data_IF_798680007765
#
_entry.id   IF_798680007765
#
_cell.length_a   1.000
_cell.length_b   1.000
_cell.length_c   1.000
_cell.angle_alpha   90.00
_cell.angle_beta   90.00
_cell.angle_gamma   90.00
#
_symmetry.space_group_name_H-M   'P 1'
#
loop_
_entity.id
_entity.type
_entity.pdbx_description
1 polymer ?
#
# COMPACT_ATOMS: atom_id res chain seq x y z
N UNK A 1 12.52 -27.91 31.99
CA UNK A 1 12.29 -27.00 31.09
C UNK A 1 13.91 -27.14 30.19
N UNK A 2 13.71 -27.63 28.86
CA UNK A 2 14.98 -27.44 28.07
C UNK A 2 14.56 -25.84 27.69
N UNK A 3 15.84 -25.62 27.62
CA UNK A 3 16.14 -23.85 27.02
C UNK A 3 16.20 -24.25 25.71
N UNK A 4 14.53 -24.22 24.58
CA UNK A 4 15.20 -23.71 23.77
C UNK A 4 16.08 -22.24 23.29
N UNK A 5 17.42 -22.66 22.55
CA UNK A 5 18.11 -21.89 22.29
C UNK A 5 18.07 -20.87 21.32
N UNK A 6 17.77 -20.01 21.52
CA UNK A 6 17.41 -19.12 20.70
C UNK A 6 17.78 -18.76 18.81
N UNK A 7 16.70 -19.31 18.19
CA UNK A 7 16.93 -19.27 16.95
C UNK A 7 17.63 -18.03 16.47
N UNK A 8 17.33 -16.60 16.85
CA UNK A 8 18.15 -15.49 16.54
C UNK A 8 19.57 -15.84 15.92
N UNK A 9 20.05 -14.97 14.97
CA UNK A 9 21.02 -14.50 14.86
C UNK A 9 21.76 -12.75 15.19
N UNK A 10 22.11 -12.72 16.70
CA UNK A 10 21.66 -10.95 17.12
C UNK A 10 23.34 -10.52 16.94
N UNK A 11 23.33 -9.39 16.38
CA UNK A 11 24.38 -8.50 16.41
C UNK A 11 24.61 -7.51 16.70
N UNK A 12 25.62 -6.34 16.76
CA UNK A 12 25.69 -5.41 17.17
C UNK A 12 25.63 -4.66 15.63
N UNK A 13 24.50 -3.60 15.58
CA UNK A 13 24.27 -2.89 14.39
C UNK A 13 24.67 -1.41 15.03
N UNK A 14 25.59 -1.23 14.98
CA UNK A 14 25.90 0.35 15.36
C UNK A 14 25.24 0.98 16.79
N UNK A 15 24.78 2.44 16.62
CA UNK A 15 24.63 3.51 18.19
C UNK A 15 23.19 4.02 17.46
N UNK A 16 22.04 4.08 18.57
CA UNK A 16 20.98 4.85 18.44
C UNK A 16 20.72 6.58 18.17
N UNK A 17 20.43 7.47 18.09
CA UNK A 17 20.31 8.56 18.39
C UNK A 17 21.01 9.14 19.79
N UNK A 18 20.69 8.55 20.53
CA UNK A 18 20.83 8.76 21.91
C UNK A 18 22.48 7.97 22.32
N UNK A 19 22.86 7.36 21.47
CA UNK A 19 23.92 7.40 21.18
C UNK A 19 24.28 6.02 22.19
N UNK A 20 23.62 5.17 22.58
CA UNK A 20 23.05 3.64 22.62
C UNK A 20 23.42 2.72 21.80
N UNK A 21 23.35 1.35 22.09
CA UNK A 21 24.04 0.13 21.38
C UNK A 21 22.47 -0.11 20.51
N UNK A 22 23.02 -0.54 19.52
CA UNK A 22 21.38 -1.02 19.24
C UNK A 22 22.04 -2.57 18.29
N UNK A 23 21.23 -3.36 18.48
CA UNK A 23 21.25 -5.12 18.15
C UNK A 23 19.70 -5.07 17.32
N UNK A 24 20.14 -6.15 16.15
CA UNK A 24 19.86 -6.51 15.48
C UNK A 24 20.14 -8.02 14.84
N UNK A 25 18.66 -8.84 14.85
CA UNK A 25 19.00 -10.50 13.94
C UNK A 25 19.25 -9.92 12.62
N UNK A 26 19.91 -10.96 12.11
CA UNK A 26 20.50 -11.15 10.81
C UNK A 26 19.12 -12.63 9.99
N UNK A 27 19.22 -12.89 10.73
CA UNK A 27 18.24 -14.44 10.26
C UNK A 27 16.61 -13.78 10.48
N UNK A 28 16.24 -12.94 11.40
CA UNK A 28 14.81 -12.20 11.11
C UNK A 28 14.75 -11.06 10.90
N UNK A 29 15.62 -10.38 10.51
CA UNK A 29 15.79 -8.86 9.90
C UNK A 29 15.06 -8.20 10.89
N UNK A 30 15.24 -8.11 11.93
CA UNK A 30 14.52 -7.10 12.94
C UNK A 30 15.48 -7.13 14.10
N UNK A 31 14.74 -5.85 14.52
CA UNK A 31 15.12 -5.49 15.67
C UNK A 31 15.17 -6.29 16.99
N UNK A 32 17.00 -6.19 17.68
CA UNK A 32 17.12 -7.04 18.63
C UNK A 32 17.21 -5.79 19.99
N UNK A 33 17.06 -4.77 20.16
CA UNK A 33 17.25 -3.84 21.00
C UNK A 33 16.30 -3.41 21.70
N UNK A 34 16.51 -3.85 23.08
CA UNK A 34 15.78 -3.91 24.11
C UNK A 34 15.64 -2.01 24.87
N UNK A 35 14.99 -1.91 25.83
CA UNK A 35 14.86 -0.25 26.49
C UNK A 35 16.05 -0.11 27.09
N UNK A 36 16.59 1.08 26.84
CA UNK A 36 18.36 1.62 26.91
C UNK A 36 19.55 1.08 26.01
N UNK A 37 19.00 0.38 25.02
CA UNK A 37 20.10 -0.21 23.86
C UNK A 37 20.36 -1.51 24.82
N UNK A 38 19.95 -2.17 25.25
CA UNK A 38 20.00 -3.74 25.82
C UNK A 38 19.85 -4.65 24.77
N UNK A 39 20.95 -5.74 24.52
CA UNK A 39 20.42 -6.50 23.92
C UNK A 39 19.46 -7.88 24.22
N UNK A 40 18.48 -7.42 23.60
CA UNK A 40 17.30 -8.95 23.69
C UNK A 40 18.01 -10.17 23.40
N UNK A 41 17.40 -11.25 24.18
CA UNK A 41 17.40 -12.57 23.83
C UNK A 41 17.00 -12.82 22.24
N UNK A 42 16.09 -12.93 22.26
CA UNK A 42 15.09 -13.25 20.84
C UNK A 42 14.96 -11.42 20.25
N UNK A 43 14.49 -11.81 19.12
CA UNK A 43 14.63 -10.21 18.48
C UNK A 43 13.05 -10.31 17.77
N UNK A 44 12.63 -9.17 17.75
CA UNK A 44 10.93 -8.73 17.78
C UNK A 44 10.48 -9.48 16.50
N UNK A 45 10.94 -9.82 15.71
CA UNK A 45 10.74 -11.22 14.24
C UNK A 45 10.78 -12.34 14.89
N UNK A 46 11.27 -12.85 16.64
CA UNK A 46 11.50 -14.21 16.01
C UNK A 46 10.11 -14.59 16.75
N UNK A 47 9.42 -13.99 17.29
CA UNK A 47 7.73 -14.20 17.03
C UNK A 47 6.90 -14.42 15.86
N UNK A 48 7.51 -14.20 14.75
CA UNK A 48 6.83 -13.80 13.37
C UNK A 48 6.98 -15.48 12.81
N UNK A 49 6.39 -16.34 12.93
CA UNK A 49 6.57 -17.29 11.88
C UNK A 49 6.24 -17.09 10.69
N UNK A 50 7.52 -17.91 9.48
CA UNK A 50 7.48 -17.57 8.05
C UNK A 50 6.91 -19.13 7.28
N UNK A 51 7.05 -19.91 7.86
CA UNK A 51 6.54 -21.51 7.91
C UNK A 51 5.59 -21.52 6.29
N UNK A 52 4.57 -20.54 5.98
CA UNK A 52 3.53 -20.74 5.21
C UNK A 52 3.23 -20.20 4.22
N UNK A 53 4.43 -19.17 4.11
CA UNK A 53 4.14 -17.74 2.68
C UNK A 53 4.20 -18.94 1.03
N UNK A 54 3.18 -18.26 0.34
CA UNK A 54 2.40 -18.75 -0.82
C UNK A 54 3.45 -17.89 -2.04
N UNK A 55 4.80 -17.69 -2.20
CA UNK A 55 5.62 -17.16 -3.09
C UNK A 55 5.52 -17.37 -4.85
N UNK A 56 5.15 -16.41 -5.55
CA UNK A 56 4.84 -16.72 -6.84
C UNK A 56 6.59 -16.14 -7.26
N UNK A 57 7.54 -17.66 -7.73
CA UNK A 57 8.22 -16.84 -8.84
C UNK A 57 7.58 -16.79 -10.31
N UNK A 58 8.25 -15.36 -10.80
CA UNK A 58 7.45 -14.60 -12.11
C UNK A 58 9.02 -14.62 -12.83
N UNK A 59 9.05 -14.62 -14.25
CA UNK A 59 9.34 -13.52 -14.91
C UNK A 59 8.66 -13.49 -15.93
N UNK A 60 8.67 -11.63 -15.63
CA UNK A 60 7.83 -10.80 -16.54
C UNK A 60 7.98 -11.22 -18.23
N UNK A 61 9.19 -11.34 -18.32
CA UNK A 61 9.29 -11.51 -19.99
C UNK A 61 8.85 -13.02 -21.05
N UNK A 62 8.57 -13.96 -19.94
CA UNK A 62 7.64 -15.05 -20.78
C UNK A 62 5.89 -14.55 -20.89
N UNK A 63 5.82 -13.60 -20.26
CA UNK A 63 4.62 -13.20 -20.85
C UNK A 63 3.81 -12.36 -21.78
N UNK A 64 4.35 -12.74 -23.13
CA UNK A 64 4.09 -11.15 -24.21
C UNK A 64 2.59 -10.32 -23.88
N UNK A 65 1.61 -11.12 -23.58
CA UNK A 65 0.37 -10.45 -23.15
C UNK A 65 0.28 -9.53 -21.94
N UNK A 66 1.61 -9.08 -21.10
CA UNK A 66 1.63 -8.79 -20.06
C UNK A 66 1.86 -9.20 -19.20
N UNK A 67 2.74 -8.29 -17.55
CA UNK A 67 2.15 -8.98 -16.34
C UNK A 67 1.81 -7.67 -15.90
N UNK A 68 0.54 -7.76 -14.68
CA UNK A 68 0.17 -6.56 -13.94
C UNK A 68 0.48 -7.13 -12.32
N UNK A 69 0.85 -6.30 -11.57
CA UNK A 69 0.92 -6.54 -10.00
C UNK A 69 0.11 -5.48 -8.97
N UNK A 70 -0.47 -5.66 -8.73
CA UNK A 70 -1.23 -4.69 -7.30
C UNK A 70 -0.64 -5.53 -6.13
N UNK A 71 -0.77 -4.29 -4.79
CA UNK A 71 -1.19 -4.64 -3.60
C UNK A 71 -1.94 -5.00 -3.09
N UNK A 72 -2.77 -6.15 -3.15
CA UNK A 72 -4.01 -6.31 -2.13
C UNK A 72 -4.85 -5.56 -0.62
N UNK A 73 -5.13 -4.77 -0.90
CA UNK A 73 -5.47 -3.69 0.15
C UNK A 73 -6.83 -3.77 0.17
N UNK A 74 -7.43 -3.57 1.49
CA UNK A 74 -8.97 -4.43 2.01
C UNK A 74 -9.42 -3.25 1.05
N UNK A 75 -10.75 -3.36 1.00
CA UNK A 75 -11.65 -2.63 -0.20
C UNK A 75 -11.88 -1.45 1.50
N UNK A 76 -12.08 -0.35 0.67
CA UNK A 76 -12.48 0.82 1.52
C UNK A 76 -14.19 0.94 2.24
N UNK A 77 -14.97 -0.07 1.51
CA UNK A 77 -16.06 -0.45 2.16
C UNK A 77 -16.41 -1.98 1.55
N UNK A 78 -17.05 -3.14 1.97
CA UNK A 78 -17.41 -3.99 2.09
C UNK A 78 -18.79 -4.32 3.30
N UNK A 79 -19.32 -5.21 2.21
CA UNK A 79 -20.64 -5.72 2.86
C UNK A 79 -20.46 -7.39 3.00
N UNK A 80 -19.37 -7.64 2.24
CA UNK A 80 -19.98 -8.96 1.67
C UNK A 80 -19.31 -10.25 3.15
N UNK A 81 -18.57 -9.92 4.10
CA UNK A 81 -17.82 -10.10 5.25
C UNK A 81 -17.32 -11.30 4.32
N UNK A 82 -16.46 -11.33 3.49
CA UNK A 82 -15.17 -12.27 2.95
C UNK A 82 -13.92 -11.70 3.72
N UNK A 83 -13.22 -13.13 3.71
CA UNK A 83 -11.75 -12.47 4.17
C UNK A 83 -10.67 -12.29 2.61
N UNK A 84 -10.75 -11.34 2.98
CA UNK A 84 -9.70 -11.26 1.52
C UNK A 84 -8.44 -11.20 1.76
N UNK A 85 -7.57 -11.79 0.41
CA UNK A 85 -6.31 -12.07 0.88
C UNK A 85 -5.86 -10.95 0.74
N UNK A 86 -4.96 -10.74 2.01
CA UNK A 86 -3.58 -9.79 1.74
C UNK A 86 -2.71 -10.31 0.84
N UNK A 87 -1.73 -9.40 0.37
CA UNK A 87 -0.70 -9.55 -0.46
C UNK A 87 -0.77 -9.11 -1.57
N UNK A 88 -0.20 -9.88 -3.00
CA UNK A 88 0.30 -9.00 -4.18
C UNK A 88 -0.70 -10.07 -5.20
N UNK A 89 -1.91 -9.48 -5.80
CA UNK A 89 -2.38 -9.54 -6.72
C UNK A 89 -1.66 -9.54 -8.08
N UNK A 90 -2.21 -10.97 -8.83
CA UNK A 90 -0.89 -10.76 -9.98
C UNK A 90 -2.10 -11.02 -11.33
N UNK A 91 -1.91 -10.51 -12.22
CA UNK A 91 -2.35 -10.92 -13.56
C UNK A 91 -0.90 -11.04 -14.49
N UNK A 92 -1.06 -12.17 -15.17
CA UNK A 92 0.09 -12.65 -16.34
C UNK A 92 -0.36 -13.35 -17.48
N UNK A 93 -0.55 -13.01 -18.17
CA UNK A 93 -0.93 -13.12 -19.82
C UNK A 93 0.30 -13.66 -20.66
N UNK A 94 0.31 -14.93 -21.66
CA UNK A 94 0.98 -15.34 -22.84
C UNK A 94 0.80 -14.47 -24.03
N UNK A 95 -0.51 -14.17 -24.01
CA UNK A 95 -0.74 -13.56 -25.60
C UNK A 95 -1.74 -11.72 -24.98
N UNK A 96 -1.10 -10.78 -25.62
CA UNK A 96 -2.55 -9.67 -25.62
C UNK A 96 -4.14 -9.84 -25.26
N UNK A 97 -4.45 -9.49 -24.86
CA UNK A 97 -6.32 -9.49 -24.50
C UNK A 97 -6.34 -11.20 -24.76
N UNK A 98 -5.66 -12.14 -24.10
CA UNK A 98 -5.81 -13.60 -24.38
C UNK A 98 -6.57 -14.01 -22.82
N UNK A 99 -6.63 -14.82 -22.50
CA UNK A 99 -7.33 -15.67 -21.10
C UNK A 99 -6.39 -15.22 -19.95
N UNK A 100 -6.52 -15.26 -18.60
CA UNK A 100 -5.40 -14.66 -18.01
C UNK A 100 -4.67 -16.06 -17.27
N UNK A 101 -3.57 -16.26 -17.38
CA UNK A 101 -2.77 -17.53 -16.94
C UNK A 101 -2.84 -17.84 -15.70
N UNK A 102 -2.53 -16.30 -14.89
CA UNK A 102 -2.49 -16.00 -13.57
C UNK A 102 -3.66 -15.08 -13.30
N UNK A 103 -4.04 -15.71 -12.42
CA UNK A 103 -5.19 -14.31 -11.63
C UNK A 103 -5.44 -14.85 -9.62
N UNK A 104 -4.41 -14.81 -9.39
CA UNK A 104 -4.56 -14.71 -7.89
C UNK A 104 -3.38 -13.72 -7.17
N UNK A 105 -3.94 -14.20 -5.81
CA UNK A 105 -3.18 -13.20 -4.88
C UNK A 105 -2.24 -14.10 -3.59
N UNK A 106 -0.57 -13.80 -3.75
CA UNK A 106 0.25 -14.08 -3.40
C UNK A 106 1.01 -13.14 -1.96
N UNK A 107 1.42 -13.96 -1.11
CA UNK A 107 2.49 -13.55 -0.14
C UNK A 107 3.22 -12.46 -0.66
N UNK A 108 3.78 -12.81 -1.44
CA UNK A 108 4.99 -12.15 -2.47
C UNK A 108 5.56 -12.87 -3.81
N UNK A 109 5.77 -12.03 -4.08
CA UNK A 109 6.09 -12.36 -6.34
C UNK A 109 7.83 -11.80 -5.79
N UNK A 110 8.22 -13.18 -6.21
CA UNK A 110 9.86 -13.30 -6.15
C UNK A 110 10.27 -13.40 -8.05
N UNK A 111 11.06 -12.18 -8.11
CA UNK A 111 11.69 -11.74 -9.15
C UNK A 111 12.60 -11.09 -9.53
N UNK A 112 13.11 -12.48 -10.62
CA UNK A 112 14.53 -12.56 -10.82
C UNK A 112 15.40 -11.40 -11.63
N UNK A 113 16.14 -10.49 -11.44
CA UNK A 113 16.37 -9.01 -12.23
C UNK A 113 17.90 -9.45 -12.58
N UNK A 114 18.52 -9.59 -13.73
CA UNK A 114 19.56 -9.44 -13.82
C UNK A 114 20.54 -8.00 -13.57
N UNK A 115 21.25 -8.07 -12.57
CA UNK A 115 22.23 -7.01 -12.19
C UNK A 115 23.66 -6.61 -13.18
N UNK A 116 23.62 -7.58 -13.55
CA UNK A 116 24.64 -7.19 -14.60
C UNK A 116 24.90 -8.46 -15.88
N UNK A 117 25.79 -8.80 -16.52
CA UNK A 117 26.05 -9.60 -17.78
C UNK A 117 26.39 -10.82 -16.57
N UNK A 118 26.80 -10.84 -15.60
CA UNK A 118 27.13 -12.57 -15.07
C UNK A 118 26.25 -12.44 -14.02
N UNK A 119 25.84 -11.46 -13.10
CA UNK A 119 25.24 -12.05 -11.58
C UNK A 119 23.50 -11.68 -12.38
N UNK A 120 22.43 -12.51 -11.31
CA UNK A 120 21.45 -11.91 -11.45
C UNK A 120 20.70 -12.03 -9.67
N UNK A 121 19.94 -11.16 -9.19
CA UNK A 121 19.32 -10.96 -8.21
C UNK A 121 17.91 -10.86 -7.73
N UNK A 122 17.62 -11.65 -6.75
CA UNK A 122 16.44 -11.96 -6.91
C UNK A 122 15.84 -10.44 -5.79
N UNK A 123 15.02 -10.27 -6.58
CA UNK A 123 14.18 -9.17 -5.39
C UNK A 123 12.68 -9.68 -5.32
N UNK A 124 11.99 -9.26 -3.73
CA UNK A 124 10.81 -10.16 -3.84
C UNK A 124 10.04 -8.79 -3.36
N UNK A 125 8.66 -8.51 -4.30
CA UNK A 125 7.71 -7.71 -4.09
C UNK A 125 6.39 -8.24 -3.05
N UNK A 126 6.40 -7.69 -1.89
CA UNK A 126 5.94 -7.94 -0.70
C UNK A 126 4.30 -7.08 -0.64
N UNK A 127 3.74 -7.36 0.44
CA UNK A 127 2.07 -6.61 1.17
C UNK A 127 2.99 -5.45 1.37
N UNK A 128 4.27 -5.29 2.39
CA UNK A 128 4.69 -3.93 2.29
C UNK A 128 5.45 -3.02 1.31
N UNK A 129 6.16 -3.70 0.26
CA UNK A 129 6.70 -3.04 -0.71
C UNK A 129 5.29 -2.35 -1.31
N UNK A 130 4.73 -3.13 -1.65
CA UNK A 130 3.33 -1.88 -2.66
C UNK A 130 2.79 -1.12 -2.01
N UNK A 131 2.13 -1.16 -0.75
CA UNK A 131 1.56 -0.37 0.42
C UNK A 131 2.48 0.67 0.33
N UNK A 132 3.63 0.55 0.58
CA UNK A 132 4.31 2.04 0.89
C UNK A 132 4.62 2.80 -0.74
N UNK A 133 5.15 1.57 -1.84
CA UNK A 133 5.32 2.83 -2.98
C UNK A 133 3.47 3.20 -3.64
N UNK A 134 2.40 2.50 -3.15
CA UNK A 134 1.70 3.46 -3.35
C UNK A 134 0.96 4.56 -2.27
N UNK A 135 1.21 4.68 -1.11
CA UNK A 135 1.43 5.53 -0.10
C UNK A 135 2.25 6.62 -0.78
N UNK A 136 3.32 6.51 -0.98
CA UNK A 136 4.66 7.35 -1.57
C UNK A 136 4.05 8.04 -2.81
N UNK A 137 3.50 7.72 -4.02
CA UNK A 137 2.92 8.19 -5.16
C UNK A 137 1.34 8.96 -4.49
N UNK A 138 0.82 8.47 -3.35
CA UNK A 138 -0.36 9.10 -3.61
C UNK A 138 -0.20 10.28 -2.40
N UNK A 139 0.93 10.31 -1.53
CA UNK A 139 1.72 12.05 -1.03
C UNK A 139 2.40 12.84 -2.41
N UNK A 140 2.15 11.94 -3.39
CA UNK A 140 3.18 12.73 -4.96
C UNK A 140 5.00 12.99 -5.00
N UNK A 141 5.10 12.01 -3.77
CA UNK A 141 6.64 11.41 -3.66
C UNK A 141 6.93 10.41 -5.29
N UNK A 142 8.45 11.54 -5.54
CA UNK A 142 9.19 10.48 -6.58
C UNK A 142 9.40 9.18 -5.78
N UNK A 143 9.93 7.47 -6.26
CA UNK A 143 10.27 6.70 -5.92
C UNK A 143 11.97 7.00 -6.03
N UNK A 144 12.69 6.51 -5.30
CA UNK A 144 13.96 6.33 -5.38
C UNK A 144 14.29 4.29 -5.30
N UNK A 145 15.31 3.92 -6.03
CA UNK A 145 16.12 2.64 -6.04
C UNK A 145 17.02 3.09 -5.29
N UNK A 146 17.03 3.16 -3.95
CA UNK A 146 18.63 2.66 -3.20
C UNK A 146 18.98 1.63 -2.37
N UNK A 147 20.33 1.34 -2.39
CA UNK A 147 20.90 -0.25 -1.56
C UNK A 147 22.03 0.26 -0.86
N UNK A 148 21.17 -0.55 0.50
CA UNK A 148 22.44 -0.66 1.34
C UNK A 148 24.02 0.04 1.32
N UNK A 149 24.68 0.42 1.81
CA UNK A 149 25.85 0.97 1.24
C UNK A 149 26.97 -0.49 2.04
N UNK A 150 26.44 -1.22 3.14
CA UNK A 150 27.06 -1.62 4.17
C UNK A 150 26.82 -3.32 3.41
N UNK A 151 25.47 -3.86 2.72
CA UNK A 151 25.16 -5.07 2.70
C UNK A 151 24.72 -5.29 1.25
N UNK A 152 24.38 -4.32 0.37
CA UNK A 152 24.06 -3.98 -0.82
C UNK A 152 22.43 -4.52 -0.93
N UNK A 153 21.64 -4.62 -0.04
CA UNK A 153 20.46 -5.12 0.19
C UNK A 153 19.61 -3.72 -0.71
N UNK A 154 18.25 -3.96 -1.78
CA UNK A 154 17.31 -3.72 -1.90
C UNK A 154 16.39 -2.57 -0.16
N UNK A 155 16.72 -1.16 -0.48
CA UNK A 155 15.99 -0.44 0.25
C UNK A 155 14.32 -0.70 0.40
N UNK A 156 13.88 -0.51 1.26
CA UNK A 156 12.18 0.02 1.27
C UNK A 156 12.14 0.99 2.75
N UNK A 157 11.54 2.03 2.40
CA UNK A 157 11.06 2.96 2.93
C UNK A 157 9.46 2.97 3.58
N UNK A 158 9.16 2.19 4.69
CA UNK A 158 7.48 1.85 5.01
C UNK A 158 7.10 2.67 5.60
N UNK A 159 5.91 2.98 5.75
CA UNK A 159 4.91 3.78 6.66
C UNK A 159 5.25 4.98 6.57
N UNK A 160 5.92 5.61 7.72
CA UNK A 160 6.41 6.96 8.35
C UNK A 160 7.36 7.01 6.97
N UNK A 161 8.12 6.62 6.67
CA UNK A 161 9.60 6.63 5.84
C UNK A 161 8.70 7.03 4.48
N UNK A 162 7.51 6.29 3.88
CA UNK A 162 7.28 6.05 2.91
C UNK A 162 6.21 7.23 2.32
N UNK A 163 5.98 8.10 3.52
CA UNK A 163 5.46 9.52 3.43
C UNK A 163 6.15 10.92 3.63
N UNK A 164 7.20 10.42 3.89
CA UNK A 164 8.45 11.76 4.41
C UNK A 164 9.85 11.41 3.14
N UNK A 165 10.12 12.14 2.74
CA UNK A 165 11.65 12.05 1.96
C UNK A 165 12.57 12.34 3.25
N UNK A 166 13.97 11.64 3.19
CA UNK A 166 14.72 11.62 4.05
C UNK A 166 15.78 11.40 3.70
N UNK A 167 17.49 11.45 4.07
CA UNK A 167 18.54 10.86 3.57
C UNK A 167 18.96 9.33 4.24
N UNK A 168 18.50 9.19 5.56
CA UNK A 168 19.01 8.91 6.83
C UNK A 168 18.64 7.24 6.58
N UNK A 169 18.85 6.21 6.14
CA UNK A 169 18.10 4.86 6.22
C UNK A 169 18.75 4.10 6.74
N UNK A 170 17.59 3.34 7.61
CA UNK A 170 17.96 2.08 8.38
C UNK A 170 17.73 1.05 7.58
N UNK A 171 18.64 -0.14 7.27
CA UNK A 171 18.81 -0.85 6.82
C UNK A 171 17.88 -2.26 7.26
N UNK A 172 17.00 -3.07 6.50
CA UNK A 172 16.00 -3.70 7.74
C UNK A 172 16.86 -5.28 7.20
N UNK A 173 17.79 -5.41 6.49
CA UNK A 173 18.73 -6.72 6.23
C UNK A 173 19.31 -6.38 7.38
N UNK A 174 20.21 -6.08 7.36
CA UNK A 174 21.90 -5.33 8.07
C UNK A 174 21.50 -4.99 9.49
N UNK A 175 20.70 -4.20 9.70
CA UNK A 175 20.56 -3.18 10.75
C UNK A 175 21.25 -1.97 10.83
N UNK A 176 22.19 -1.79 9.72
CA UNK A 176 23.43 -0.69 9.45
C UNK A 176 22.51 0.39 9.02
N UNK A 177 22.73 1.77 9.45
CA UNK A 177 22.48 3.17 8.83
C UNK A 177 23.10 3.75 8.19
N UNK A 178 22.62 3.57 6.95
CA UNK A 178 23.67 4.38 5.33
C UNK A 178 23.02 5.88 5.36
N UNK A 179 23.78 6.68 4.33
CA UNK A 179 22.99 8.25 4.11
C UNK A 179 23.26 8.09 2.78
N UNK A 180 21.90 8.30 2.17
CA UNK A 180 21.73 8.81 0.83
C UNK A 180 22.17 10.18 0.19
N UNK A 181 22.46 10.21 -1.12
CA UNK A 181 23.14 11.42 -1.32
C UNK A 181 21.83 12.66 -1.60
N UNK A 182 21.08 12.18 -1.74
CA UNK A 182 19.26 13.07 -1.81
C UNK A 182 18.74 12.98 -0.79
N UNK A 183 17.42 13.27 -0.88
CA UNK A 183 16.14 13.34 0.20
C UNK A 183 15.29 12.27 -0.84
N UNK A 184 15.22 11.20 -0.49
CA UNK A 184 14.23 10.60 -1.26
C UNK A 184 13.26 9.15 -0.42
N UNK A 185 12.56 8.35 -1.51
CA UNK A 185 12.21 7.58 -0.33
C UNK A 185 12.39 6.44 -1.21
N UNK A 186 12.46 5.54 -0.87
CA UNK A 186 12.89 4.29 -1.64
C UNK A 186 12.80 2.79 -2.06
N UNK A 187 12.29 2.64 -2.74
CA UNK A 187 11.29 1.35 -2.88
C UNK A 187 11.66 0.23 -4.00
N UNK A 188 11.90 -0.47 -3.49
CA UNK A 188 12.28 -1.75 -4.48
C UNK A 188 11.97 -1.71 -5.63
N UNK A 189 10.81 -1.59 -6.03
CA UNK A 189 9.90 -1.65 -7.20
C UNK A 189 10.42 -0.61 -7.99
N UNK A 190 11.09 0.35 -8.02
CA UNK A 190 11.37 1.80 -9.03
C UNK A 190 12.87 0.65 -9.72
N UNK A 191 13.20 0.00 -9.15
CA UNK A 191 14.03 -0.74 -10.12
C UNK A 191 13.70 -1.79 -10.60
N UNK A 192 12.48 -2.30 -10.46
CA UNK A 192 11.79 -3.48 -11.37
C UNK A 192 11.42 -2.86 -12.39
N UNK A 193 10.32 -1.88 -12.34
CA UNK A 193 9.71 -1.02 -13.22
C UNK A 193 11.08 -0.42 -14.59
N UNK A 194 11.75 0.03 -14.18
CA UNK A 194 13.47 0.38 -14.82
C UNK A 194 13.51 -1.07 -15.70
N UNK A 195 14.19 -2.40 -15.08
CA UNK A 195 14.25 -3.59 -15.91
C UNK A 195 13.02 -3.64 -16.83
N UNK A 196 12.40 -4.23 -16.33
CA UNK A 196 10.53 -4.50 -17.17
C UNK A 196 10.14 -3.57 -18.13
N UNK A 197 10.96 -2.15 -18.45
CA UNK A 197 10.75 -1.05 -19.02
C UNK A 197 9.25 -0.04 -18.80
N UNK A 198 8.78 -0.83 -17.97
CA UNK A 198 7.82 -0.19 -17.08
C UNK A 198 8.25 0.90 -16.54
N UNK A 199 8.55 2.55 -17.14
CA UNK A 199 8.22 3.47 -16.92
C UNK A 199 7.44 4.23 -16.88
N UNK A 200 7.31 5.55 -15.54
CA UNK A 200 6.21 6.38 -15.60
C UNK A 200 5.27 6.87 -16.55
N UNK A 201 6.64 7.67 -17.30
CA UNK A 201 6.53 8.70 -18.51
C UNK A 201 6.19 8.00 -20.15
N UNK A 202 6.07 6.61 -19.47
CA UNK A 202 5.66 5.71 -21.02
C UNK A 202 4.63 5.07 -20.21
N UNK A 203 4.13 5.01 -19.21
CA UNK A 203 2.66 4.51 -18.95
C UNK A 203 0.96 5.64 -19.57
N UNK A 204 0.99 4.86 -20.44
CA UNK A 204 -0.76 5.34 -20.55
C UNK A 204 -1.58 4.86 -19.76
N UNK A 205 -2.00 5.84 -18.98
CA UNK A 205 -3.24 5.51 -18.14
C UNK A 205 -4.65 6.05 -18.49
N UNK A 206 -5.56 5.04 -18.80
CA UNK A 206 -6.86 5.67 -19.70
C UNK A 206 -7.97 5.82 -18.76
N UNK A 207 -8.56 7.01 -18.34
CA UNK A 207 -10.24 6.51 -17.43
C UNK A 207 -10.70 5.43 -17.76
N UNK A 208 -11.10 4.53 -17.51
CA UNK A 208 -12.51 3.72 -17.37
C UNK A 208 -13.69 4.32 -18.63
N UNK A 209 -14.02 3.69 -19.45
CA UNK A 209 -14.93 4.04 -20.18
C UNK A 209 -16.35 4.25 -19.68
N UNK A 210 -17.33 3.55 -18.44
CA UNK A 210 -18.05 3.59 -18.05
C UNK A 210 -18.34 4.21 -16.93
N UNK A 211 -19.96 4.18 -16.47
CA UNK A 211 -20.31 4.58 -15.02
C UNK A 211 -20.91 3.50 -14.85
N UNK A 212 -21.10 3.69 -13.02
CA UNK A 212 -22.07 2.55 -13.02
C UNK A 212 -22.99 3.47 -11.37
N UNK A 213 -24.19 3.07 -11.62
CA UNK A 213 -25.27 3.54 -11.35
C UNK A 213 -26.17 2.50 -10.45
N UNK A 214 -25.89 1.77 -9.54
CA UNK A 214 -26.94 0.99 -8.73
C UNK A 214 -27.07 0.48 -7.54
N UNK A 215 -27.55 -0.59 -6.83
CA UNK A 215 -28.13 -0.17 -5.30
C UNK A 215 -27.67 -1.34 -4.99
N UNK A 216 -27.32 -1.42 -3.43
CA UNK A 216 -27.00 -2.22 -2.59
C UNK A 216 -27.63 -3.74 -3.10
N UNK A 217 -28.82 -3.75 -3.15
CA UNK A 217 -30.07 -4.54 -3.47
C UNK A 217 -29.53 -5.36 -4.53
N UNK A 218 -29.09 -4.25 -5.83
CA UNK A 218 -28.50 -5.33 -6.86
C UNK A 218 -27.65 -6.38 -6.84
N UNK A 219 -27.30 -6.57 -5.26
CA UNK A 219 -25.98 -7.71 -4.96
C UNK A 219 -26.15 -8.26 -3.64
N UNK A 220 -27.34 -9.08 -4.05
CA UNK A 220 -27.52 -10.03 -2.69
C UNK A 220 -25.98 -10.88 -1.80
N UNK A 221 -24.82 -11.38 -2.57
CA UNK A 221 -24.20 -11.16 -1.77
C UNK A 221 -22.86 -10.09 -1.13
N UNK A 222 -23.37 -8.60 -1.31
CA UNK A 222 -22.49 -7.86 -1.03
C UNK A 222 -21.91 -7.24 -1.98
N UNK A 223 -21.44 -5.97 -1.55
CA UNK A 223 -20.26 -5.64 -2.83
C UNK A 223 -18.90 -4.79 -1.81
N UNK A 224 -18.19 -4.77 -2.52
CA UNK A 224 -16.69 -4.01 -2.61
C UNK A 224 -15.98 -3.42 -3.36
N UNK A 225 -15.32 -2.03 -2.59
CA UNK A 225 -15.38 -0.97 -3.58
C UNK A 225 -13.44 -0.78 -3.03
N UNK A 226 -12.69 -0.04 -4.21
CA UNK A 226 -11.41 0.03 -4.07
C UNK A 226 -11.21 1.16 -5.40
N UNK A 227 -10.18 1.98 -5.12
CA UNK A 227 -9.95 3.12 -5.91
C UNK A 227 -8.50 2.26 -6.86
N UNK A 228 -8.98 2.71 -8.16
CA UNK A 228 -7.70 2.26 -8.86
C UNK A 228 -6.29 2.65 -8.45
N UNK A 229 -5.71 1.57 -8.02
CA UNK A 229 -4.45 2.26 -8.05
C UNK A 229 -3.48 1.69 -9.18
N UNK A 230 -2.42 2.15 -9.83
CA UNK A 230 -1.83 2.08 -10.50
C UNK A 230 -0.69 0.93 -9.98
N UNK A 231 -0.78 -0.15 -11.12
CA UNK A 231 -0.36 -1.28 -11.09
C UNK A 231 1.33 -1.23 -10.73
N UNK A 232 1.90 -1.77 -9.63
CA UNK A 232 3.30 -1.52 -9.09
C UNK A 232 4.26 -1.75 -10.43
N UNK A 233 3.62 -3.27 -10.85
CA UNK A 233 4.40 -3.32 -12.54
C UNK A 233 3.44 -3.54 -13.42
N UNK A 234 3.43 -3.00 -14.48
CA UNK A 234 2.89 -3.25 -15.82
C UNK A 234 3.67 -3.54 -16.98
N UNK A 235 3.76 -4.68 -17.87
CA UNK A 235 3.99 -4.73 -18.73
C UNK A 235 3.16 -5.16 -19.91
N UNK A 236 2.08 -4.95 -19.98
CA UNK A 236 1.17 -5.32 -20.94
C UNK A 236 1.21 -3.95 -21.84
N UNK A 237 1.32 -3.78 -22.91
CA UNK A 237 0.99 -3.08 -24.08
C UNK A 237 -0.09 -2.18 -24.12
N UNK A 238 -0.98 -2.64 -23.83
CA UNK A 238 -2.86 -1.54 -24.10
C UNK A 238 -2.25 -0.89 -22.32
N UNK A 239 -2.82 0.40 -22.68
CA UNK A 239 -3.52 1.34 -21.61
C UNK A 239 -3.67 0.70 -20.05
N UNK A 240 -3.12 0.79 -18.85
CA UNK A 240 -3.70 0.95 -17.44
C UNK A 240 -5.48 1.72 -17.63
N UNK A 241 -6.27 0.82 -16.88
CA UNK A 241 -7.61 1.94 -16.63
C UNK A 241 -7.46 2.56 -15.30
N UNK A 242 -7.91 3.59 -15.01
CA UNK A 242 -8.41 4.10 -13.49
C UNK A 242 -9.44 4.58 -13.34
N UNK A 243 -9.98 4.31 -12.08
CA UNK A 243 -11.45 5.26 -12.06
C UNK A 243 -11.38 4.22 -10.10
N UNK A 244 -12.69 4.05 -10.00
CA UNK A 244 -13.34 2.83 -8.92
C UNK A 244 -13.41 1.83 -9.32
N UNK A 245 -12.98 0.79 -8.71
CA UNK A 245 -12.64 -0.97 -9.16
C UNK A 245 -14.16 -1.42 -7.96
N UNK A 246 -15.08 -1.92 -8.86
CA UNK A 246 -16.18 -2.14 -7.59
C UNK A 246 -16.55 -3.92 -8.45
N UNK A 247 -16.93 -4.41 -7.18
CA UNK A 247 -17.52 -5.96 -7.31
C UNK A 247 -18.48 -5.73 -6.31
N UNK A 248 -19.98 -6.93 -7.33
CA UNK A 248 -20.54 -6.66 -7.18
C UNK A 248 -20.95 -8.41 -7.11
N UNK A 249 -21.01 -8.84 -5.67
CA UNK A 249 -21.75 -9.85 -5.76
C UNK A 249 -23.24 -10.98 -5.47
N UNK A 250 -23.10 -12.16 -6.51
CA UNK A 250 -24.61 -12.75 -6.23
C UNK A 250 -24.26 -13.88 -4.56
N UNK A 251 -25.93 -14.30 -4.51
CA UNK A 251 -26.23 -14.46 -3.14
C UNK A 251 -25.03 -15.62 -2.21
N UNK A 252 -24.36 -16.59 -3.80
CA UNK A 252 -23.75 -17.06 -3.43
C UNK A 252 -22.22 -16.67 -2.60
N UNK A 253 -22.31 -15.44 -2.87
CA UNK A 253 -21.05 -15.04 -2.12
C UNK A 253 -19.47 -15.25 -2.76
N UNK A 254 -19.45 -16.15 -4.06
CA UNK A 254 -18.64 -16.53 -4.85
C UNK A 254 -19.09 -15.63 -6.18
N UNK A 255 -19.76 -15.97 -6.95
CA UNK A 255 -20.06 -15.67 -8.15
C UNK A 255 -20.16 -13.80 -8.54
N UNK A 256 -18.89 -13.27 -8.85
CA UNK A 256 -19.12 -11.69 -9.25
C UNK A 256 -20.16 -11.73 -9.97
N UNK A 257 -20.94 -10.77 -10.03
CA UNK A 257 -21.84 -10.05 -11.38
C UNK A 257 -21.41 -8.79 -11.93
N UNK A 258 -20.69 -8.36 -10.94
CA UNK A 258 -19.54 -6.95 -11.42
C UNK A 258 -18.72 -7.31 -10.84
N UNK A 259 -17.21 -7.25 -12.08
CA UNK A 259 -16.06 -7.26 -11.99
C UNK A 259 -14.90 -6.21 -12.34
N UNK A 260 -15.46 -5.21 -12.49
CA UNK A 260 -14.64 -3.87 -13.00
C UNK A 260 -14.82 -2.71 -12.47
N UNK A 261 -13.96 -1.94 -13.31
CA UNK A 261 -12.99 -0.87 -13.01
C UNK A 261 -13.94 0.40 -13.69
N UNK A 262 -14.88 1.65 -13.16
CA UNK A 262 -15.83 2.58 -13.63
C UNK A 262 -15.06 4.16 -13.68
N UNK A 263 -15.42 5.20 -14.26
CA UNK A 263 -14.96 5.98 -14.18
C UNK A 263 -16.00 6.98 -13.16
N UNK A 264 -16.99 6.64 -12.86
CA UNK A 264 -17.56 6.71 -11.49
C UNK A 264 -18.78 5.97 -10.94
N UNK A 265 -19.39 6.03 -9.78
CA UNK A 265 -20.23 5.00 -8.91
C UNK A 265 -20.98 6.22 -8.35
N UNK A 266 -22.47 5.98 -8.26
CA UNK A 266 -23.00 6.17 -7.24
C UNK A 266 -23.81 5.27 -7.04
N UNK A 267 -24.21 4.33 -5.68
CA UNK A 267 -24.68 3.49 -5.44
C UNK A 267 -24.97 4.26 -4.15
N UNK A 268 -26.14 3.10 -4.30
CA UNK A 268 -27.65 3.52 -3.32
C UNK A 268 -28.07 5.43 -3.45
N UNK A 269 -27.56 5.78 -4.18
CA UNK A 269 -27.55 7.24 -4.76
C UNK A 269 -26.91 8.51 -3.83
N UNK A 270 -25.67 7.34 -3.53
CA UNK A 270 -24.50 8.43 -3.18
C UNK A 270 -23.19 8.24 -4.16
N UNK A 271 -23.21 9.11 -4.52
CA UNK A 271 -21.79 9.70 -5.75
C UNK A 271 -20.72 9.54 -4.92
N UNK A 272 -19.96 8.87 -5.29
CA UNK A 272 -18.73 8.23 -4.86
C UNK A 272 -17.32 9.26 -5.38
N UNK A 273 -16.50 10.06 -4.29
CA UNK A 273 -15.40 10.72 -5.10
C UNK A 273 -14.12 9.74 -5.08
N UNK A 274 -13.80 9.40 -6.10
CA UNK A 274 -12.51 8.00 -6.23
C UNK A 274 -11.51 9.29 -5.63
N UNK A 275 -11.12 10.72 -5.55
CA UNK A 275 -9.91 11.23 -5.29
C UNK A 275 -9.83 10.96 -3.32
N UNK A 276 -10.73 10.69 -2.81
CA UNK A 276 -11.47 10.66 -1.54
C UNK A 276 -10.88 9.44 -1.21
N UNK A 277 -11.56 8.33 -1.77
CA UNK A 277 -11.39 7.24 -1.75
C UNK A 277 -10.35 6.40 -1.87
N UNK A 278 -9.43 7.08 -3.10
CA UNK A 278 -7.67 6.74 -3.59
C UNK A 278 -7.00 7.41 -2.11
N UNK A 279 -7.53 8.59 -1.41
CA UNK A 279 -6.68 8.68 -0.52
C UNK A 279 -6.87 8.12 0.77
N UNK A 280 -8.35 7.73 1.45
CA UNK A 280 -8.35 6.77 2.23
C UNK A 280 -8.13 5.45 2.52
N UNK A 281 -8.14 4.80 1.29
CA UNK A 281 -7.24 3.46 1.19
C UNK A 281 -5.81 3.97 1.32
N UNK A 282 -5.14 4.83 0.96
CA UNK A 282 -3.96 5.09 1.62
C UNK A 282 -3.46 5.24 3.06
N UNK A 283 -4.55 5.51 3.92
CA UNK A 283 -4.57 6.68 4.86
C UNK A 283 -5.14 5.21 6.02
N UNK A 284 -5.98 4.48 5.63
CA UNK A 284 -6.28 3.32 6.41
C UNK A 284 -5.10 2.20 6.49
N UNK A 285 -4.05 2.20 5.75
CA UNK A 285 -3.01 1.29 5.37
C UNK A 285 -1.90 1.84 6.28
N UNK A 286 -1.97 3.16 7.20
CA UNK A 286 -1.12 3.56 7.43
C UNK A 286 -1.29 3.65 9.40
N UNK A 287 -0.31 2.87 9.88
CA UNK A 287 -0.56 2.65 11.36
C UNK A 287 -0.85 3.60 12.58
N UNK A 288 0.02 5.03 12.18
CA UNK A 288 -0.21 6.21 12.86
C UNK A 288 -1.01 7.26 12.86
N UNK A 289 -2.05 6.82 11.43
CA UNK A 289 -3.21 7.19 11.61
C UNK A 289 -4.27 6.40 11.75
N UNK A 290 -4.55 5.56 12.49
CA UNK A 290 -5.24 4.76 13.06
C UNK A 290 -6.10 5.61 14.20
N UNK A 291 -7.36 5.72 13.86
CA UNK A 291 -7.95 5.88 14.91
C UNK A 291 -7.96 7.98 14.61
N UNK A 292 -7.66 8.47 14.02
CA UNK A 292 -7.28 9.38 13.77
C UNK A 292 -7.24 10.37 12.43
N UNK A 293 -8.35 9.49 11.27
CA UNK A 293 -8.98 10.03 10.33
C UNK A 293 -10.31 10.40 10.66
N UNK A 294 -10.48 11.45 10.76
CA UNK A 294 -12.03 12.27 10.59
C UNK A 294 -12.75 13.04 9.51
N UNK A 295 -14.35 13.01 9.49
CA UNK A 295 -14.24 13.74 8.80
C UNK A 295 -14.82 15.20 9.60
N UNK A 296 -14.24 16.58 9.30
CA UNK A 296 -14.11 17.73 10.02
C UNK A 296 -15.44 18.50 8.73
N UNK A 297 -16.36 19.34 9.34
CA UNK A 297 -17.23 20.14 8.59
C UNK A 297 -16.63 21.80 8.96
N UNK A 298 -16.49 22.20 8.03
CA UNK A 298 -16.68 24.28 8.09
C UNK A 298 -17.84 24.40 8.89
N UNK A 299 -17.61 25.70 9.06
CA UNK A 299 -19.14 26.43 9.39
C UNK A 299 -19.90 26.93 8.52
N UNK A 300 -19.18 26.89 6.95
CA UNK A 300 -19.72 27.44 6.17
C UNK A 300 -20.19 26.01 5.37
N UNK A 301 -20.76 24.94 5.92
CA UNK A 301 -20.85 23.73 5.65
C UNK A 301 -20.50 22.79 4.83
N UNK A 302 -18.89 23.53 4.24
CA UNK A 302 -18.39 22.60 3.33
C UNK A 302 -17.31 21.17 4.37
N UNK A 303 -17.51 20.01 3.78
CA UNK A 303 -16.34 19.47 4.32
C UNK A 303 -15.03 19.03 4.07
N UNK A 304 -13.95 18.99 5.17
CA UNK A 304 -13.20 19.63 4.57
C UNK A 304 -12.09 18.02 4.06
N UNK A 305 -11.40 18.24 3.21
CA UNK A 305 -10.58 17.40 2.62
C UNK A 305 -9.13 17.43 2.91
N UNK A 306 -8.08 16.82 3.77
CA UNK A 306 -6.64 17.24 3.36
C UNK A 306 -6.13 16.30 2.13
N UNK A 307 -5.67 17.28 1.79
CA UNK A 307 -4.68 16.75 0.19
C UNK A 307 -3.68 16.74 0.32
N UNK A 308 -2.25 16.03 -0.52
CA UNK A 308 -0.92 15.49 -0.09
C UNK A 308 -0.71 15.35 1.12
N UNK A 309 0.85 15.91 1.37
CA UNK A 309 1.35 15.42 2.74
C UNK A 309 0.63 15.88 4.18
N UNK A 310 -0.75 17.15 4.15
CA UNK A 310 -1.57 17.04 5.49
C UNK A 310 -2.05 15.79 5.51
N UNK A 311 -2.73 15.28 4.21
CA UNK A 311 -3.92 13.72 4.39
C UNK A 311 -3.45 13.00 5.46
N UNK A 312 -1.61 12.77 5.23
CA UNK A 312 -0.94 11.45 5.64
C UNK A 312 -0.16 11.80 6.85
N UNK A 313 -0.18 13.07 7.81
CA UNK A 313 0.46 13.60 8.40
C UNK A 313 -0.63 14.62 9.89
N UNK A 314 -0.68 13.63 10.71
CA UNK A 314 -1.60 14.19 12.12
C UNK A 314 -1.73 15.58 11.97
N UNK A 315 -2.36 16.59 11.78
CA UNK A 315 -2.20 18.68 12.42
C UNK A 315 -3.29 18.91 12.77
N UNK A 316 -2.84 19.99 13.50
CA UNK A 316 -4.00 20.68 14.51
C UNK A 316 -4.89 21.97 13.70
N UNK A 317 -4.52 22.08 12.67
CA UNK A 317 -4.32 23.40 12.11
C UNK A 317 -5.16 22.92 10.48
N UNK A 318 -6.66 23.03 10.46
CA UNK A 318 -7.00 22.51 9.26
C UNK A 318 -7.65 24.18 8.14
N UNK A 319 -7.52 23.91 6.90
CA UNK A 319 -8.39 25.30 6.11
C UNK A 319 -8.88 24.66 5.25
N UNK A 320 -10.30 25.44 5.30
CA UNK A 320 -11.83 25.25 4.54
C UNK A 320 -11.19 25.38 3.44
N UNK A 321 -11.37 25.09 1.82
CA UNK A 321 -11.10 25.88 0.71
C UNK A 321 -11.96 26.43 0.01
N UNK A 322 -13.24 26.45 0.73
CA UNK A 322 -13.96 27.00 -0.09
C UNK A 322 -14.12 28.33 0.81
N UNK A 323 -14.27 28.60 2.37
CA UNK A 323 -14.37 30.59 2.65
C UNK A 323 -12.93 30.28 3.52
N UNK A 324 -11.75 29.52 3.48
CA UNK A 324 -10.42 30.13 3.79
C UNK A 324 -10.52 29.84 5.59
N UNK A 325 -11.25 29.19 6.13
CA UNK A 325 -11.15 29.64 7.46
C UNK A 325 -10.46 28.69 8.25
N UNK A 326 -9.54 28.76 9.03
CA UNK A 326 -8.72 27.90 9.50
C UNK A 326 -9.67 27.21 11.04
N UNK A 327 -9.62 25.86 11.02
CA UNK A 327 -10.30 24.94 12.08
C UNK A 327 -9.17 24.39 12.62
N UNK A 328 -9.19 24.38 14.04
CA UNK A 328 -8.22 23.95 14.82
C UNK A 328 -9.07 22.07 15.18
N UNK A 329 -8.39 21.42 15.47
CA UNK A 329 -8.66 19.58 15.78
C UNK A 329 -9.99 19.68 16.28
N UNK A 330 -11.15 19.09 16.44
CA UNK A 330 -11.99 19.21 17.32
C UNK A 330 -11.94 18.49 18.95
N UNK A 331 -10.70 17.48 18.65
CA UNK A 331 -10.09 17.26 19.67
C UNK A 331 -8.76 18.15 20.49
N UNK A 332 -8.99 19.07 21.39
CA UNK A 332 -8.07 20.27 21.60
C UNK A 332 -6.89 19.28 22.09
N UNK A 333 -6.51 17.76 22.10
CA UNK A 333 -5.31 17.32 22.73
C UNK A 333 -4.73 16.37 21.49
N UNK A 334 -5.73 15.90 20.09
CA UNK A 334 -5.22 14.58 19.17
C UNK A 334 -5.26 15.84 17.82
N UNK A 335 -4.07 15.63 17.56
CA UNK A 335 -4.03 16.13 15.63
C UNK A 335 -4.76 14.60 15.14
N UNK A 336 -5.35 15.62 13.78
CA UNK A 336 -6.06 14.57 13.04
C UNK A 336 -5.65 15.02 11.32
N UNK A 337 -6.34 14.25 10.75
CA UNK A 337 -6.12 14.54 8.99
C UNK A 337 -7.96 14.09 8.74
N UNK A 338 -7.87 14.52 7.81
CA UNK A 338 -9.81 14.88 7.63
C UNK A 338 -9.78 14.26 6.02
N UNK A 339 -10.91 13.63 6.16
CA UNK A 339 -11.32 12.81 4.83
C UNK A 339 -12.87 12.92 4.62
N UNK A 340 -13.61 13.60 4.13
CA UNK A 340 -14.96 13.44 4.00
C UNK A 340 -15.54 11.90 3.39
N UNK A 341 -14.03 10.98 2.93
CA UNK A 341 -15.36 9.91 2.22
C UNK A 341 -15.51 8.95 3.55
N UNK A 342 -15.78 9.15 4.62
CA UNK A 342 -16.22 9.03 6.37
C UNK A 342 -17.56 8.81 5.78
N UNK A 343 -18.48 10.10 5.56
CA UNK A 343 -19.92 10.33 5.39
C UNK A 343 -20.12 9.34 4.82
N UNK A 344 -19.45 9.45 3.16
CA UNK A 344 -20.10 8.18 1.98
C UNK A 344 -20.46 7.08 2.78
N UNK A 345 -19.13 6.69 3.50
CA UNK A 345 -19.21 5.47 3.99
C UNK A 345 -20.70 4.92 5.40
N UNK A 346 -21.29 6.34 5.86
CA UNK A 346 -22.20 6.37 6.74
C UNK A 346 -22.99 6.47 5.95
N UNK A 347 -23.30 6.86 4.71
CA UNK A 347 -24.67 7.41 4.15
C UNK A 347 -24.62 5.85 3.64
N UNK A 348 -23.54 5.02 2.96
CA UNK A 348 -23.69 3.65 2.50
C UNK A 348 -24.32 3.21 3.19
N UNK A 349 -23.87 2.90 4.35
CA UNK A 349 -23.94 1.87 6.02
C UNK A 349 -25.55 1.91 6.53
N UNK A 350 -26.21 3.74 6.02
CA UNK A 350 -27.45 3.75 6.49
C UNK A 350 -28.61 3.09 5.25
N UNK A 351 -28.11 3.38 4.04
CA UNK A 351 -28.95 3.05 2.83
C UNK A 351 -28.94 1.40 3.01
N UNK A 352 -28.27 0.98 3.66
CA UNK A 352 -28.22 -0.51 3.69
C UNK A 352 -28.87 -1.42 4.71
N UNK A 353 -28.99 -0.64 5.91
CA UNK A 353 -29.85 -0.22 7.46
C UNK A 353 -31.47 -0.52 7.07
N UNK A 354 -31.80 0.32 5.97
CA UNK A 354 -32.93 0.62 5.19
C UNK A 354 -33.62 -0.07 4.23
N UNK A 355 -32.54 -0.91 3.89
CA UNK A 355 -33.03 -2.38 2.73
C UNK A 355 -33.58 -3.50 3.99
#
# INVERSE_FOLDING_TARGET
>A
MLELASDCEIRLAGKRRDGKPRFWCQKHQASATGKYGIKLDRCEGSYRSLDSKRVLRLDPLQFEGGVALWGAVDPVYDTTGLVEKEGIHVHARHADGGEKDIDDTFDAVELEIRADLFETKITYVTRETAVSAYIARCVGNTLDSLFCTYCGEPHLDSEWFAVKPHRRHLCHACGEVFIANHRGVSNPLERLRLVFGDKEVSRSIERAPQSLDAKQSDFPGGVQLWASNPALLWTAPRPEQEGIHFHGYAEDRITRIVDETFSSVTLDGVHLSEEQLRYFMAQQSLAHLQNRIVCLTCECGEELFDRGLPAFMPHAKHSCEKCGLKLASPISKKKVVSNPFLLAIEALKQAQRNL
#
